data_IF_948635268739
#
_entry.id   IF_948635268739
#
_cell.length_a   1.000
_cell.length_b   1.000
_cell.length_c   1.000
_cell.angle_alpha   90.00
_cell.angle_beta   90.00
_cell.angle_gamma   90.00
#
_symmetry.space_group_name_H-M   'P 1'
#
loop_
_entity.id
_entity.type
_entity.pdbx_description
1 polymer ?
#
# COMPACT_ATOMS: atom_id res chain seq x y z
N UNK A 1 1.93 5.06 15.61
CA UNK A 1 2.01 3.50 16.13
C UNK A 1 2.87 2.54 15.39
N UNK A 2 3.81 1.81 16.50
CA UNK A 2 3.96 0.87 15.86
C UNK A 2 3.36 -0.54 16.36
N UNK A 3 3.38 -1.47 15.84
CA UNK A 3 2.56 -2.66 16.22
C UNK A 3 4.12 -4.08 15.70
N UNK A 4 4.09 -4.08 16.85
CA UNK A 4 5.09 -5.53 17.08
C UNK A 4 4.97 -6.60 16.53
N UNK A 5 5.77 -7.23 15.81
CA UNK A 5 5.48 -8.76 15.04
C UNK A 5 5.61 -9.75 16.43
N UNK A 6 5.63 -11.15 16.61
CA UNK A 6 6.06 -12.43 17.10
C UNK A 6 7.44 -12.35 17.47
N UNK A 7 8.49 -12.70 18.31
CA UNK A 7 9.62 -12.91 18.24
C UNK A 7 9.89 -13.88 17.29
N UNK A 8 11.11 -14.13 16.54
CA UNK A 8 11.36 -14.89 15.72
C UNK A 8 11.42 -16.36 15.70
N UNK A 9 10.58 -16.69 14.60
CA UNK A 9 10.37 -18.49 15.14
C UNK A 9 8.89 -18.56 16.17
N UNK A 10 8.12 -18.17 16.43
CA UNK A 10 7.18 -17.67 17.63
C UNK A 10 5.39 -17.27 16.92
N UNK A 11 5.29 -17.38 15.77
CA UNK A 11 4.06 -17.76 15.43
C UNK A 11 3.61 -16.34 14.28
N UNK A 12 2.55 -16.48 13.77
CA UNK A 12 2.04 -15.30 12.67
C UNK A 12 2.26 -13.83 13.37
N UNK A 13 2.79 -13.35 12.39
CA UNK A 13 2.54 -11.33 12.46
C UNK A 13 1.13 -10.81 12.75
N UNK A 14 0.28 -11.64 11.80
CA UNK A 14 -1.22 -11.47 11.52
C UNK A 14 -1.50 -11.45 13.02
N UNK A 15 -1.54 -12.21 14.27
CA UNK A 15 -2.38 -12.31 15.77
C UNK A 15 -1.78 -10.66 15.89
N UNK A 16 -0.54 -10.22 15.72
CA UNK A 16 -0.35 -9.14 16.40
C UNK A 16 -0.82 -7.92 16.24
N UNK A 17 -1.06 -8.17 14.34
CA UNK A 17 -2.17 -7.14 13.59
C UNK A 17 -3.18 -6.89 14.27
N UNK A 18 -4.28 -8.05 13.81
CA UNK A 18 -5.39 -8.13 15.09
C UNK A 18 -5.54 -7.83 16.24
N UNK A 19 -5.08 -7.94 17.40
CA UNK A 19 -4.77 -7.26 18.28
C UNK A 19 -4.44 -5.81 18.50
N UNK A 20 -3.69 -5.37 17.77
CA UNK A 20 -2.73 -4.14 17.37
C UNK A 20 -4.55 -3.61 17.55
N UNK A 21 -5.23 -3.61 16.39
CA UNK A 21 -6.43 -2.79 15.85
C UNK A 21 -7.57 -3.24 16.65
N UNK A 22 -7.88 -4.41 17.61
CA UNK A 22 -8.67 -4.44 18.42
C UNK A 22 -8.42 -3.06 19.60
N UNK A 23 -7.19 -2.80 20.36
CA UNK A 23 -6.64 -2.18 21.01
C UNK A 23 -6.86 -1.14 20.46
N UNK A 24 -6.33 -0.70 19.39
CA UNK A 24 -7.32 0.84 18.69
C UNK A 24 -8.38 1.57 19.11
N UNK A 25 -9.25 0.59 18.56
CA UNK A 25 -10.65 0.64 18.81
C UNK A 25 -11.15 0.42 20.17
N UNK A 26 -10.42 -0.17 21.03
CA UNK A 26 -10.53 -0.12 22.33
C UNK A 26 -10.37 1.63 23.13
N UNK A 27 -9.16 2.03 22.27
CA UNK A 27 -8.84 3.46 22.66
C UNK A 27 -9.53 4.48 22.09
N UNK A 28 -10.86 4.34 21.42
CA UNK A 28 -11.30 5.19 20.34
C UNK A 28 -11.16 5.35 19.26
N UNK A 29 -9.96 5.09 18.27
CA UNK A 29 -9.33 4.92 17.55
C UNK A 29 -10.35 5.82 16.46
N UNK A 30 -11.77 5.36 16.19
CA UNK A 30 -12.59 6.12 15.75
C UNK A 30 -12.97 7.56 15.72
N UNK A 31 -12.86 8.02 17.05
CA UNK A 31 -13.78 9.17 17.57
C UNK A 31 -12.17 10.09 17.60
N UNK A 32 -10.92 10.10 16.82
CA UNK A 32 -9.93 10.62 17.06
C UNK A 32 -9.67 11.42 15.84
N UNK A 33 -9.30 12.52 16.03
CA UNK A 33 -9.92 14.28 15.05
C UNK A 33 -8.58 13.43 14.08
N UNK A 34 -8.42 12.81 12.81
CA UNK A 34 -6.97 12.96 12.21
C UNK A 34 -7.79 13.20 10.75
N UNK A 35 -6.99 14.37 9.79
CA UNK A 35 -7.60 14.29 8.33
C UNK A 35 -6.91 13.09 7.72
N UNK A 36 -5.99 12.06 8.49
CA UNK A 36 -5.78 11.03 7.02
C UNK A 36 -4.85 10.11 8.46
N UNK A 37 -5.70 8.63 8.29
CA UNK A 37 -4.43 7.64 8.61
C UNK A 37 -3.53 6.68 7.71
N UNK A 38 -2.35 6.63 7.75
CA UNK A 38 -1.81 5.82 7.07
C UNK A 38 -1.32 4.14 7.72
N UNK A 39 -1.90 3.42 7.26
CA UNK A 39 -1.66 2.37 7.32
C UNK A 39 -0.70 1.92 6.58
N UNK A 40 0.57 1.28 7.26
CA UNK A 40 1.71 0.82 6.41
C UNK A 40 2.10 -0.80 7.11
N UNK A 41 1.75 -1.36 5.73
CA UNK A 41 1.57 -2.49 5.87
C UNK A 41 2.82 -3.85 5.09
N UNK A 42 3.34 -4.41 5.09
CA UNK A 42 4.46 -5.60 4.43
C UNK A 42 3.01 -5.75 3.59
N UNK A 43 4.13 -6.04 2.13
CA UNK A 43 3.03 -6.55 1.33
C UNK A 43 2.83 -7.75 0.93
N UNK A 44 3.51 -8.68 1.58
CA UNK A 44 2.34 -10.16 2.16
C UNK A 44 1.50 -9.99 2.63
N UNK A 45 0.34 -10.30 1.49
CA UNK A 45 -1.17 -10.12 2.23
C UNK A 45 -1.62 -12.19 2.59
N UNK A 46 -0.76 -12.58 2.95
CA UNK A 46 -1.06 -14.33 3.16
C UNK A 46 -1.40 -14.13 4.57
N UNK A 47 -1.16 -13.06 5.13
CA UNK A 47 -1.79 -13.39 6.76
C UNK A 47 -3.33 -12.58 6.76
N UNK A 48 -4.44 -13.01 7.35
CA UNK A 48 -5.37 -12.80 7.62
C UNK A 48 -5.58 -11.42 8.02
N UNK A 49 -4.25 -10.86 8.76
CA UNK A 49 -4.28 -9.86 9.71
C UNK A 49 -4.60 -8.15 8.97
N UNK A 50 -3.99 -8.71 7.51
CA UNK A 50 -3.93 -7.59 6.54
C UNK A 50 -5.44 -7.59 5.81
N UNK A 51 -6.66 -8.38 5.99
CA UNK A 51 -7.71 -7.97 5.56
C UNK A 51 -8.73 -7.47 6.74
N UNK A 52 -8.06 -7.70 8.49
CA UNK A 52 -8.79 -6.81 9.20
C UNK A 52 -9.77 -5.62 9.12
N UNK A 53 -8.34 -4.59 8.65
CA UNK A 53 -8.99 -3.14 8.16
C UNK A 53 -9.63 -2.69 7.55
N UNK A 54 -9.63 -3.69 6.65
CA UNK A 54 -10.57 -3.69 4.93
C UNK A 54 -12.11 -4.33 5.46
N UNK A 55 -12.02 -5.53 6.25
CA UNK A 55 -13.08 -5.98 6.87
C UNK A 55 -13.86 -5.32 7.97
N UNK A 56 -13.19 -4.62 8.75
CA UNK A 56 -13.83 -3.72 9.76
C UNK A 56 -14.22 -2.05 9.15
N UNK A 57 -14.26 -1.90 8.21
CA UNK A 57 -14.06 -0.40 6.92
C UNK A 57 -13.05 0.98 8.00
N UNK A 58 -11.87 -0.07 8.49
CA UNK A 58 -10.94 1.09 8.95
C UNK A 58 -9.99 1.36 7.65
N UNK A 59 -10.42 1.01 7.14
CA UNK A 59 -9.23 1.51 5.14
C UNK A 59 -10.04 1.45 4.23
N UNK A 60 -10.60 3.00 3.44
CA UNK A 60 -11.26 2.79 2.39
C UNK A 60 -10.11 2.74 1.00
N UNK A 61 -9.06 3.50 1.22
CA UNK A 61 -8.59 3.14 0.24
C UNK A 61 -7.10 2.33 0.21
N UNK A 62 -7.25 1.61 -0.65
CA UNK A 62 -5.62 0.75 -0.75
C UNK A 62 -4.38 1.41 -2.08
N UNK A 63 -3.36 1.84 -1.13
CA UNK A 63 -2.27 2.33 -2.47
C UNK A 63 -1.39 1.28 -2.29
N UNK A 64 -1.19 0.73 -4.08
CA UNK A 64 -0.09 -0.16 -3.76
C UNK A 64 1.18 0.46 -4.41
N UNK A 65 2.43 -0.33 -3.65
CA UNK A 65 3.94 0.43 -4.32
C UNK A 65 4.21 -0.69 -4.43
N UNK A 66 4.68 -0.92 -5.80
CA UNK A 66 5.23 -2.14 -6.76
C UNK A 66 6.52 -1.45 -7.44
N UNK A 67 7.79 -2.33 -7.79
CA UNK A 67 8.84 -2.02 -8.67
C UNK A 67 8.12 -2.68 -10.47
N UNK A 68 9.36 -2.49 -11.09
CA UNK A 68 8.92 -3.28 -12.19
C UNK A 68 9.54 -4.57 -12.36
N UNK A 69 9.87 -5.32 -11.52
CA UNK A 69 9.93 -6.15 -11.38
C UNK A 69 9.18 -7.43 -11.11
N UNK A 70 8.87 -8.95 -11.79
CA UNK A 70 7.46 -9.83 -11.37
C UNK A 70 6.96 -9.99 -10.38
N UNK A 71 8.12 -9.88 -9.43
CA UNK A 71 7.92 -10.89 -7.98
C UNK A 71 7.00 -9.29 -7.08
N UNK A 72 7.38 -8.56 -7.60
CA UNK A 72 6.61 -6.90 -6.99
C UNK A 72 5.46 -6.95 -7.55
N UNK A 73 5.19 -7.42 -8.69
CA UNK A 73 4.03 -7.03 -9.57
C UNK A 73 2.73 -8.36 -9.24
N UNK A 74 3.64 -9.71 -8.76
CA UNK A 74 2.63 -10.45 -8.19
C UNK A 74 2.09 -10.41 -6.98
N UNK A 75 2.69 -9.82 -5.69
CA UNK A 75 2.54 -9.34 -4.70
C UNK A 75 1.04 -8.30 -4.81
N UNK A 76 1.37 -7.46 -5.91
CA UNK A 76 0.51 -5.96 -6.16
C UNK A 76 -0.57 -6.88 -6.79
N UNK A 77 -0.82 -7.81 -7.74
CA UNK A 77 -2.15 -8.27 -7.75
C UNK A 77 -2.56 -9.25 -7.24
N UNK A 78 -1.93 -9.99 -5.87
CA UNK A 78 -2.17 -10.73 -5.03
C UNK A 78 -3.17 -9.34 -3.80
N UNK A 79 -2.83 -8.57 -4.15
CA UNK A 79 -3.50 -7.38 -3.05
C UNK A 79 -4.75 -6.96 -3.74
N UNK A 80 -4.92 -6.16 -5.06
CA UNK A 80 -5.47 -6.34 -6.00
C UNK A 80 -7.01 -7.63 -5.76
N UNK A 81 -6.70 -9.30 -6.28
CA UNK A 81 -7.42 -10.08 -5.55
C UNK A 81 -8.19 -9.98 -4.10
N UNK A 82 -7.56 -9.40 -3.09
CA UNK A 82 -7.54 -9.56 -1.74
C UNK A 82 -8.82 -8.01 -1.51
N UNK A 83 -8.59 -7.13 -2.21
CA UNK A 83 -9.54 -6.43 -2.54
C UNK A 83 -11.11 -6.45 -3.39
N UNK A 84 -10.92 -7.33 -3.96
CA UNK A 84 -11.79 -7.88 -4.87
C UNK A 84 -12.47 -8.83 -4.01
N UNK A 85 -12.21 -9.31 -3.30
CA UNK A 85 -12.68 -10.53 -2.33
C UNK A 85 -13.32 -9.83 -1.41
N UNK A 86 -12.77 -8.69 -0.25
CA UNK A 86 -13.49 -8.27 0.53
C UNK A 86 -14.81 -6.91 -0.54
N UNK A 87 -14.70 -6.36 -1.56
CA UNK A 87 -15.82 -6.61 -1.87
C UNK A 87 -17.21 -7.11 -2.20
N UNK A 88 -16.29 -7.87 -2.63
CA UNK A 88 -17.43 -8.71 -2.72
C UNK A 88 -18.36 -9.17 -1.63
N UNK A 89 -17.34 -9.22 -0.28
CA UNK A 89 -18.19 -9.52 0.96
C UNK A 89 -19.48 -8.22 1.46
N UNK A 90 -19.12 -7.39 0.44
CA UNK A 90 -19.87 -5.62 0.63
C UNK A 90 -19.07 -4.94 1.51
N UNK A 91 -17.68 -5.09 1.15
CA UNK A 91 -16.66 -4.55 1.57
C UNK A 91 -16.75 -2.97 1.02
N UNK A 92 -16.24 -1.71 1.95
CA UNK A 92 -16.13 -0.44 0.53
C UNK A 92 -14.90 -0.22 0.69
N UNK A 93 -13.85 -0.93 0.57
CA UNK A 93 -12.46 -0.49 0.04
C UNK A 93 -12.21 -0.42 -1.29
N UNK A 94 -11.43 -0.02 -1.71
CA UNK A 94 -11.14 0.18 -3.37
C UNK A 94 -9.45 0.51 -3.64
N UNK A 95 -8.83 0.42 -4.54
CA UNK A 95 -7.39 0.96 -4.79
C UNK A 95 -7.44 2.12 -5.25
N UNK A 96 -6.55 2.82 -4.98
CA UNK A 96 -6.39 4.55 -4.82
C UNK A 96 -5.68 4.60 -6.37
N UNK A 97 -4.50 3.42 -6.72
CA UNK A 97 -3.61 3.51 -7.45
C UNK A 97 -2.24 2.92 -7.24
N UNK A 98 -1.58 3.15 -8.56
CA UNK A 98 -0.10 2.07 -8.22
C UNK A 98 0.61 3.48 -7.92
N UNK A 99 1.80 3.24 -7.02
CA UNK A 99 3.23 3.96 -7.11
C UNK A 99 4.31 3.18 -7.66
N UNK A 100 4.52 3.27 -8.71
CA UNK A 100 5.98 2.31 -8.90
C UNK A 100 7.55 3.19 -8.19
N UNK A 101 7.97 2.44 -7.31
CA UNK A 101 9.07 2.46 -6.67
C UNK A 101 9.79 2.07 -7.62
N UNK A 102 11.14 2.36 -7.12
CA UNK A 102 12.79 2.06 -8.21
C UNK A 102 12.52 1.75 -9.43
N UNK A 103 11.68 2.99 -10.18
CA UNK A 103 11.59 3.07 -11.57
C UNK A 103 12.50 3.01 -12.14
N UNK A 104 13.19 2.20 -13.03
CA UNK A 104 13.92 1.78 -14.47
C UNK A 104 13.61 2.18 -15.55
N UNK A 105 12.75 2.37 -15.53
CA UNK A 105 11.96 3.24 -17.30
C UNK A 105 11.40 1.80 -18.13
N UNK A 106 11.71 0.46 -17.42
CA UNK A 106 11.18 -0.44 -18.06
C UNK A 106 9.66 -0.98 -18.73
N UNK A 107 8.85 -0.12 -17.65
CA UNK A 107 7.53 -0.02 -17.75
C UNK A 107 6.50 -1.09 -17.69
N UNK A 108 6.94 -2.29 -17.02
CA UNK A 108 6.12 -3.55 -16.84
C UNK A 108 5.05 -2.98 -15.16
N UNK A 109 5.11 -2.21 -14.84
CA UNK A 109 4.46 -1.73 -13.07
C UNK A 109 3.25 -0.62 -13.95
N UNK A 110 4.05 0.05 -15.03
CA UNK A 110 3.03 0.54 -15.68
C UNK A 110 1.86 -0.24 -17.02
N UNK A 111 2.66 -1.39 -17.52
CA UNK A 111 1.78 -1.70 -17.92
C UNK A 111 0.75 -2.90 -17.61
N UNK A 112 1.13 -3.21 -16.14
CA UNK A 112 0.40 -4.27 -15.29
C UNK A 112 -0.68 -3.28 -14.30
N UNK A 113 -0.30 -1.75 -13.80
CA UNK A 113 -1.72 -1.00 -14.36
C UNK A 113 -3.05 -0.77 -14.91
N UNK A 114 -2.55 -0.28 -16.08
CA UNK A 114 -3.53 -0.21 -16.85
C UNK A 114 -4.23 -1.38 -17.12
N UNK A 115 -3.53 -2.86 -17.06
CA UNK A 115 -4.12 -3.91 -17.21
C UNK A 115 -5.37 -4.45 -15.91
N UNK A 116 -4.68 -3.92 -14.76
CA UNK A 116 -5.69 -4.40 -13.91
C UNK A 116 -6.49 -2.78 -13.73
N UNK A 117 -6.40 -2.04 -14.42
CA UNK A 117 -7.38 -1.38 -14.43
C UNK A 117 -7.10 0.27 -13.15
N UNK A 118 -6.31 0.34 -12.58
CA UNK A 118 -6.01 1.24 -11.44
C UNK A 118 -5.08 2.60 -12.13
N UNK A 119 -5.18 3.37 -11.90
CA UNK A 119 -3.99 4.86 -12.47
C UNK A 119 -2.51 4.91 -11.26
N UNK A 120 -1.56 5.27 -12.40
CA UNK A 120 -0.80 5.47 -11.68
C UNK A 120 -0.24 6.35 -11.09
N UNK A 121 -0.42 6.96 -9.16
CA UNK A 121 0.01 8.20 -8.31
C UNK A 121 0.99 8.97 -8.59
N UNK A 122 2.12 7.99 -8.93
CA UNK A 122 3.40 8.51 -9.27
C UNK A 122 4.75 7.56 -9.69
N UNK A 123 5.40 7.87 -10.00
CA UNK A 123 6.71 6.82 -10.42
C UNK A 123 7.96 7.61 -9.55
N UNK A 124 8.39 7.04 -9.03
CA UNK A 124 9.80 7.37 -8.31
C UNK A 124 11.08 6.75 -9.51
N UNK A 125 11.87 7.44 -9.43
CA UNK A 125 12.70 6.96 -10.18
C UNK A 125 13.88 5.69 -9.54
N UNK A 126 14.49 4.91 -10.06
CA UNK A 126 15.62 4.19 -9.76
C UNK A 126 17.04 5.12 -9.60
N UNK A 127 17.27 5.90 -8.12
CA UNK A 127 18.38 7.13 -7.66
C UNK A 127 18.69 6.24 -7.21
N UNK A 128 20.59 6.56 -6.94
CA UNK A 128 21.29 6.58 -6.09
C UNK A 128 21.46 7.29 -5.10
N UNK A 129 21.38 8.07 -5.08
CA UNK A 129 20.96 9.76 -4.06
C UNK A 129 19.65 9.08 -3.16
N UNK A 130 18.39 8.51 -3.75
CA UNK A 130 17.34 8.23 -2.93
C UNK A 130 17.48 7.79 -1.73
N UNK A 131 18.01 6.52 -2.72
CA UNK A 131 19.13 4.81 -2.42
C UNK A 131 19.40 5.45 -0.71
N UNK A 132 20.74 5.91 -0.71
CA UNK A 132 21.53 6.61 0.06
C UNK A 132 21.01 7.10 1.02
N UNK A 133 20.19 8.47 0.85
CA UNK A 133 19.38 8.97 1.79
C UNK A 133 18.41 7.93 2.93
N UNK A 134 17.84 7.26 2.11
CA UNK A 134 16.67 6.58 2.78
C UNK A 134 17.62 5.68 3.67
N UNK A 135 18.56 4.88 3.24
CA UNK A 135 20.01 3.81 3.85
C UNK A 135 19.81 4.93 4.99
N UNK A 136 20.25 6.04 5.21
CA UNK A 136 20.90 6.62 6.34
C UNK A 136 19.74 7.35 7.52
N UNK A 137 18.66 6.92 7.18
CA UNK A 137 17.15 7.40 7.65
C UNK A 137 16.68 8.84 7.14
N UNK A 138 17.26 9.33 5.91
CA UNK A 138 16.83 11.17 5.96
C UNK A 138 15.31 10.89 5.33
N UNK A 139 15.26 11.93 5.63
CA UNK A 139 13.25 12.03 5.02
C UNK A 139 13.81 12.37 3.47
N UNK A 140 13.22 11.96 2.48
CA UNK A 140 13.79 12.58 1.26
C UNK A 140 12.52 13.40 0.74
N UNK A 141 11.10 13.32 1.13
CA UNK A 141 10.17 13.77 0.52
C UNK A 141 10.25 15.34 1.38
N UNK A 142 11.09 15.93 1.71
CA UNK A 142 10.87 17.41 2.24
C UNK A 142 10.95 18.65 0.94
N UNK A 143 10.74 19.55 1.37
CA UNK A 143 10.12 20.70 0.70
C UNK A 143 11.57 21.43 -0.11
N UNK A 144 12.36 21.18 0.58
CA UNK A 144 13.86 21.46 0.71
C UNK A 144 14.61 20.40 -0.25
N UNK A 145 14.50 19.19 -0.25
CA UNK A 145 14.62 17.89 -1.26
C UNK A 145 14.31 18.40 -2.82
N UNK A 146 15.35 17.89 -4.00
CA UNK A 146 15.18 17.72 -5.27
C UNK A 146 13.77 17.04 -5.41
N UNK A 147 13.41 16.00 -4.66
CA UNK A 147 12.15 15.08 -4.64
C UNK A 147 10.90 16.06 -3.65
N UNK A 148 10.84 16.89 -3.85
CA UNK A 148 10.10 17.80 -2.87
C UNK A 148 8.98 17.64 -3.80
N UNK A 149 8.73 18.04 -5.11
CA UNK A 149 7.51 18.05 -5.87
C UNK A 149 7.13 16.38 -6.14
N UNK A 150 7.78 16.11 -6.22
CA UNK A 150 7.51 14.83 -6.51
C UNK A 150 6.49 14.60 -5.70
N UNK A 151 6.83 14.00 -4.20
CA UNK A 151 6.11 13.84 -3.06
C UNK A 151 4.99 14.66 -2.78
N UNK A 152 5.19 15.51 -2.88
CA UNK A 152 3.76 16.97 -3.06
C UNK A 152 2.92 16.30 -3.59
N UNK A 153 3.01 16.40 -5.25
CA UNK A 153 1.74 15.49 -6.22
C UNK A 153 1.76 14.10 -5.34
N UNK A 154 2.90 13.24 -5.65
CA UNK A 154 1.74 12.38 -4.64
C UNK A 154 1.20 11.84 -3.56
N UNK A 155 1.04 12.54 -2.93
CA UNK A 155 -0.11 13.36 -1.20
C UNK A 155 -0.60 13.80 -2.27
N UNK A 156 -1.27 14.49 -3.26
CA UNK A 156 -2.12 15.20 -3.53
C UNK A 156 -2.72 13.99 -4.74
N UNK A 157 -2.27 13.27 -5.35
CA UNK A 157 -3.34 12.29 -6.12
C UNK A 157 -3.70 11.33 -5.24
N UNK A 158 -2.81 10.82 -4.54
CA UNK A 158 -3.83 10.14 -2.96
C UNK A 158 -4.87 10.45 -2.45
N UNK A 159 -4.49 12.05 -2.26
CA UNK A 159 -5.75 12.38 -1.10
C UNK A 159 -6.84 12.19 -2.24
N UNK A 160 -6.74 12.92 -3.72
CA UNK A 160 -7.94 12.90 -4.53
C UNK A 160 -8.37 11.33 -5.36
N UNK A 161 -7.57 10.71 -5.36
CA UNK A 161 -7.84 9.37 -5.91
C UNK A 161 -8.72 8.74 -5.33
N UNK A 162 -9.91 8.35 -6.35
CA UNK A 162 -11.44 7.85 -6.03
C UNK A 162 -10.70 6.09 -5.40
N UNK A 163 -11.34 4.91 -4.85
CA UNK A 163 -10.96 4.06 -4.24
C UNK A 163 -11.64 3.12 -5.54
N UNK A 164 -11.04 2.68 -6.66
CA UNK A 164 -11.26 1.86 -7.46
C UNK A 164 -11.74 0.45 -7.19
N UNK A 165 -12.40 -0.45 -7.84
CA UNK A 165 -12.44 -1.80 -8.34
C UNK A 165 -11.28 -1.73 -8.69
N UNK A 166 -10.22 -2.76 -8.45
CA UNK A 166 -9.18 -3.31 -9.32
C UNK A 166 -9.97 -4.50 -10.33
N UNK A 167 -9.24 -4.84 -11.60
CA UNK A 167 -9.47 -6.34 -12.18
C UNK A 167 -8.13 -6.99 -11.83
N UNK A 168 -7.79 -7.87 -10.89
CA UNK A 168 -6.87 -8.76 -10.80
C UNK A 168 -6.36 -9.38 -11.79
N UNK A 169 -5.14 -9.65 -12.69
CA UNK A 169 -5.00 -11.04 -13.55
C UNK A 169 -5.64 -12.33 -12.92
N UNK A 170 -5.38 -13.07 -13.84
CA UNK A 170 -5.64 -14.79 -12.85
C UNK A 170 -4.08 -15.42 -13.24
N UNK A 171 -3.92 -16.52 -12.56
CA UNK A 171 -2.71 -17.21 -13.03
C UNK A 171 -1.77 -17.18 -14.46
N UNK A 172 -2.46 -17.10 -15.30
CA UNK A 172 -1.93 -17.28 -16.57
C UNK A 172 -1.84 -15.98 -17.08
N UNK A 173 -2.20 -14.48 -16.34
CA UNK A 173 -2.07 -13.07 -17.19
C UNK A 173 -1.36 -12.81 -16.81
N UNK A 174 0.06 -13.20 -15.24
CA UNK A 174 0.91 -12.30 -14.89
C UNK A 174 2.54 -13.23 -15.81
#
# INVERSE_FOLDING_TARGET
>A
MELGGPEVGRGCGGRGIIHGFELLEKLGFHDWDFDYVLLDFLGDVVCGGFGLPIARDMAQKVILVASNDLQSLYVANNVCSAVEYFRKLGGNVGVAGLVINKDDGSGEAAAFAETVKIPILASIPQDDDLRKKSANYHIVGTKESQWGDLFAELGTNTAEAPPLRPKPLDQDGL
#
